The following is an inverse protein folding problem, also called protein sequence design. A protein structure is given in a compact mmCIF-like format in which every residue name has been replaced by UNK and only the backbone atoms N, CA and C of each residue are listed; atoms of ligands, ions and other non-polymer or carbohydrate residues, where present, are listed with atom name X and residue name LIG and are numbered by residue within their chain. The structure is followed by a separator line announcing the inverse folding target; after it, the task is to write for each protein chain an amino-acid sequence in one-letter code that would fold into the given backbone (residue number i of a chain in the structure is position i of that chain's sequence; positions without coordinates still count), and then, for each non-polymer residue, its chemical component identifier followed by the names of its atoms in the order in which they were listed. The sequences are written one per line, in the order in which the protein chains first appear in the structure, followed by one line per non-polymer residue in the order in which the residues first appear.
data_IF_576779261494
#
_entry.id   IF_576779261494
#
_cell.length_a   1.000
_cell.length_b   1.000
_cell.length_c   1.000
_cell.angle_alpha   90.00
_cell.angle_beta   90.00
_cell.angle_gamma   90.00
#
_symmetry.space_group_name_H-M   'P 1'
#
loop_
_entity.id
_entity.type
_entity.pdbx_description
1 polymer ?
#
# COMPACT_ATOMS: atom_id res chain seq x y z
N UNK A 1 6.86 -5.11 17.37
CA UNK A 1 5.16 -4.88 17.13
C UNK A 1 4.00 -5.28 18.47
N UNK A 2 3.29 -3.92 18.56
CA UNK A 2 1.91 -4.17 19.55
C UNK A 2 1.19 -3.55 18.60
N UNK A 3 -0.06 -4.07 18.52
CA UNK A 3 -1.16 -3.89 18.17
C UNK A 3 -2.64 -4.06 19.21
N UNK A 4 -2.98 -3.32 19.26
CA UNK A 4 -3.72 -2.87 19.81
C UNK A 4 -5.48 -2.75 18.71
N UNK A 5 -6.69 -3.86 19.28
CA UNK A 5 -7.60 -4.06 18.68
C UNK A 5 -8.98 -3.34 19.41
N UNK A 6 -9.79 -2.69 18.98
CA UNK A 6 -10.97 -2.19 19.55
C UNK A 6 -12.40 -2.52 18.29
N UNK A 7 -13.22 -3.20 18.87
CA UNK A 7 -14.73 -3.24 18.28
C UNK A 7 -15.73 -2.84 19.00
N UNK A 8 -16.19 -2.12 18.07
CA UNK A 8 -17.58 -1.52 18.89
C UNK A 8 -18.58 -0.77 17.36
N UNK A 9 -20.05 -0.90 17.60
CA UNK A 9 -21.30 -0.65 17.36
C UNK A 9 -21.11 -1.24 15.37
N UNK A 10 -20.32 -2.44 15.10
CA UNK A 10 -20.06 -2.65 13.58
C UNK A 10 -18.83 -2.30 13.23
N UNK A 11 -17.98 -1.95 13.98
CA UNK A 11 -16.38 -1.00 13.58
C UNK A 11 -15.45 -2.05 14.13
N UNK A 12 -14.36 -2.66 13.74
CA UNK A 12 -13.02 -3.06 14.02
C UNK A 12 -11.94 -2.08 13.73
N UNK A 13 -11.39 -1.68 14.86
CA UNK A 13 -10.29 -0.35 14.55
C UNK A 13 -9.05 -1.02 15.25
N UNK A 14 -7.62 -0.69 14.57
CA UNK A 14 -7.11 -1.40 15.10
C UNK A 14 -5.56 -0.40 14.92
N UNK A 15 -5.09 -0.34 15.95
CA UNK A 15 -3.91 0.66 16.00
C UNK A 15 -2.25 -0.39 16.36
N UNK A 16 -1.53 -0.14 15.71
CA UNK A 16 -0.57 -0.91 15.52
C UNK A 16 0.88 0.26 15.41
N UNK A 17 1.65 -0.16 16.61
CA UNK A 17 3.11 0.90 16.22
C UNK A 17 4.23 -0.68 16.23
N UNK A 18 5.14 -0.18 15.62
CA UNK A 18 6.35 -1.37 15.23
C UNK A 18 7.33 -0.74 15.30
N UNK A 19 8.75 -1.54 15.61
CA UNK A 19 10.17 -0.95 15.07
C UNK A 19 10.52 -2.34 14.24
N UNK A 20 11.28 -2.64 12.92
CA UNK A 20 11.53 -3.29 12.31
C UNK A 20 13.13 -3.20 11.96
N UNK A 21 13.87 -4.02 12.37
CA UNK A 21 15.12 -4.16 11.90
C UNK A 21 15.84 -4.94 10.74
N UNK A 22 16.16 -4.41 9.74
CA UNK A 22 16.33 -5.37 8.42
C UNK A 22 18.05 -5.44 8.49
N UNK A 23 18.72 -6.41 8.36
CA UNK A 23 19.90 -6.26 7.73
C UNK A 23 20.22 -5.77 5.97
N UNK A 24 20.64 -5.19 6.09
CA UNK A 24 21.50 -5.25 4.58
C UNK A 24 22.97 -5.51 3.86
N UNK A 25 22.99 -5.68 2.66
CA UNK A 25 24.53 -5.88 2.33
C UNK A 25 25.47 -4.59 2.16
N UNK A 26 26.23 -4.67 2.70
CA UNK A 26 27.91 -3.95 2.30
C UNK A 26 28.87 -4.23 1.89
N UNK A 27 29.48 -3.46 0.70
CA UNK A 27 31.13 -4.87 0.47
C UNK A 27 31.82 -4.52 1.29
N UNK A 28 32.97 -5.58 1.26
CA UNK A 28 34.05 -5.64 2.19
C UNK A 28 34.59 -6.41 1.34
N UNK A 29 36.00 -5.49 1.54
CA UNK A 29 37.01 -6.05 0.53
C UNK A 29 38.50 -6.62 1.86
N UNK A 30 38.27 -8.06 1.45
CA UNK A 30 39.30 -8.66 2.03
C UNK A 30 40.41 -9.21 0.99
N UNK A 31 41.13 -8.63 0.28
CA UNK A 31 41.92 -9.50 -0.94
C UNK A 31 41.31 -9.73 -2.05
N UNK A 32 39.31 -9.42 -1.80
CA UNK A 32 38.68 -9.31 -3.37
C UNK A 32 37.31 -9.21 -2.62
N UNK A 33 36.08 -8.64 -3.72
CA UNK A 33 35.27 -7.91 -3.01
C UNK A 33 34.00 -8.62 -2.94
N UNK A 34 33.69 -8.79 -1.93
CA UNK A 34 32.44 -9.80 -1.74
C UNK A 34 31.42 -9.12 -0.51
N UNK A 35 29.97 -9.33 -0.71
CA UNK A 35 29.26 -8.99 -0.02
C UNK A 35 29.04 -9.66 1.34
N UNK A 36 28.69 -8.67 2.33
CA UNK A 36 28.44 -9.32 4.09
C UNK A 36 27.49 -8.49 4.17
N UNK A 37 26.51 -8.94 5.30
CA UNK A 37 25.28 -8.70 6.05
C UNK A 37 25.45 -7.79 7.33
N UNK A 38 26.16 -6.78 6.77
CA UNK A 38 26.56 -5.95 8.11
C UNK A 38 25.76 -4.58 8.32
N UNK A 39 25.09 -4.36 7.10
CA UNK A 39 24.54 -3.25 7.19
C UNK A 39 22.92 -3.37 7.68
N UNK A 40 22.50 -2.13 8.02
CA UNK A 40 21.41 -2.03 9.01
C UNK A 40 20.11 -1.04 8.51
N UNK A 41 19.20 -1.40 8.09
CA UNK A 41 17.71 -0.21 8.03
C UNK A 41 17.03 -1.02 9.13
N UNK A 42 16.47 0.91 9.75
CA UNK A 42 15.62 0.26 10.40
C UNK A 42 14.08 1.11 9.95
N UNK A 43 13.12 0.57 10.54
CA UNK A 43 11.52 0.91 10.06
C UNK A 43 10.67 0.98 11.16
N UNK A 44 10.04 1.97 11.66
CA UNK A 44 9.41 1.92 12.64
C UNK A 44 8.29 3.38 11.89
N UNK A 45 7.32 2.73 13.41
CA UNK A 45 5.66 3.59 12.69
C UNK A 45 4.48 3.24 13.73
N UNK A 46 3.85 3.76 12.80
CA UNK A 46 2.22 3.47 13.37
C UNK A 46 1.22 3.29 12.40
N UNK A 47 0.38 2.58 12.67
CA UNK A 47 -0.63 1.86 11.62
C UNK A 47 -1.87 2.29 12.30
N UNK A 48 -2.21 2.72 11.67
CA UNK A 48 -4.22 2.62 11.71
C UNK A 48 -5.02 2.34 10.75
N UNK A 49 -5.87 0.58 11.31
CA UNK A 49 -6.60 0.43 10.11
C UNK A 49 -8.17 0.46 11.26
N UNK A 50 -9.56 0.65 10.26
CA UNK A 50 -10.78 0.80 10.96
C UNK A 50 -11.40 -0.10 9.32
N UNK A 51 -12.48 -0.66 9.87
CA UNK A 51 -13.18 -1.85 9.23
C UNK A 51 -14.54 -2.03 9.82
N UNK A 52 -15.52 -1.39 8.70
CA UNK A 52 -16.79 -2.16 9.10
C UNK A 52 -18.01 -1.54 8.31
N UNK A 53 -19.03 -1.46 8.61
CA UNK A 53 -20.49 -1.16 8.28
C UNK A 53 -20.96 0.07 8.86
N UNK A 54 -20.95 1.38 7.75
CA UNK A 54 -21.20 2.70 8.23
C UNK A 54 -22.63 2.78 7.88
N UNK A 55 -23.67 1.88 7.59
CA UNK A 55 -25.14 1.85 7.13
C UNK A 55 -25.05 0.84 6.83
N UNK A 56 -26.89 0.38 6.54
CA UNK A 56 -27.25 -1.20 5.91
C UNK A 56 -26.44 -1.61 4.93
N UNK A 57 -26.47 -0.48 3.96
CA UNK A 57 -25.77 -0.57 2.29
C UNK A 57 -24.19 -0.59 2.25
N UNK A 58 -23.88 -0.24 3.16
CA UNK A 58 -22.36 0.69 2.59
C UNK A 58 -21.49 0.39 4.08
N UNK A 59 -20.43 -0.59 3.71
CA UNK A 59 -19.08 -0.88 3.85
C UNK A 59 -18.00 0.00 3.81
N UNK A 60 -17.09 0.26 5.13
CA UNK A 60 -16.00 0.72 4.61
C UNK A 60 -15.10 0.53 5.50
N UNK A 61 -13.73 0.36 4.66
CA UNK A 61 -12.12 -0.10 5.07
C UNK A 61 -11.58 1.22 5.33
N UNK A 62 -10.08 1.18 5.63
CA UNK A 62 -9.45 2.55 6.35
C UNK A 62 -8.25 2.32 6.55
N UNK A 63 -7.31 2.99 6.05
CA UNK A 63 -6.11 2.37 6.68
C UNK A 63 -4.62 3.92 6.20
N UNK A 64 -4.24 4.37 7.32
CA UNK A 64 -3.43 5.53 7.67
C UNK A 64 -1.73 4.40 8.01
N UNK A 65 -0.83 4.89 7.52
CA UNK A 65 0.50 4.12 7.74
C UNK A 65 1.17 5.64 7.91
N UNK A 66 2.18 6.40 8.98
CA UNK A 66 3.25 6.51 9.31
C UNK A 66 4.45 5.93 9.42
N UNK A 67 5.69 6.09 8.35
CA UNK A 67 6.79 5.15 8.49
C UNK A 67 7.78 6.34 8.64
N UNK A 68 8.84 5.99 9.66
CA UNK A 68 9.99 6.56 9.58
C UNK A 68 10.87 5.55 9.16
N UNK A 69 11.93 5.79 8.14
CA UNK A 69 13.10 4.34 7.56
C UNK A 69 13.85 4.94 7.27
N UNK A 70 14.95 4.27 8.44
CA UNK A 70 16.59 5.31 8.39
C UNK A 70 17.70 3.84 7.81
N UNK A 71 18.62 4.19 7.52
CA UNK A 71 19.42 3.69 7.47
C UNK A 71 20.43 3.54 8.49
N UNK A 72 20.41 2.71 9.66
CA UNK A 72 21.63 3.07 10.21
C UNK A 72 23.01 2.71 10.27
N UNK A 73 23.20 1.72 9.43
CA UNK A 73 24.69 1.17 8.96
C UNK A 73 24.87 0.89 7.42
N UNK A 74 25.08 1.86 6.87
CA UNK A 74 25.28 1.64 5.77
C UNK A 74 27.15 1.80 5.15
N UNK A 75 27.61 1.48 3.56
CA UNK A 75 28.66 1.08 2.97
C UNK A 75 29.77 2.28 3.40
N UNK A 76 30.75 2.38 5.11
CA UNK A 76 31.65 3.16 5.35
C UNK A 76 30.67 4.01 6.06
N UNK A 77 29.69 4.29 6.45
CA UNK A 77 29.14 5.03 6.97
C UNK A 77 28.06 6.39 6.05
N UNK A 78 28.63 6.26 5.32
CA UNK A 78 28.46 6.84 3.97
C UNK A 78 26.92 8.06 3.62
N UNK A 79 25.60 7.33 4.42
CA UNK A 79 24.64 7.35 4.00
C UNK A 79 23.83 7.15 5.20
N UNK A 80 24.79 6.66 6.31
CA UNK A 80 24.13 6.85 7.88
C UNK A 80 22.97 8.00 8.44
N UNK A 81 22.28 7.43 9.11
CA UNK A 81 20.98 8.23 9.27
C UNK A 81 20.48 9.13 8.04
N UNK A 82 20.55 8.65 7.01
CA UNK A 82 19.35 9.13 5.70
C UNK A 82 18.50 8.23 5.37
N UNK A 83 17.24 9.10 5.24
CA UNK A 83 16.04 7.98 4.64
C UNK A 83 16.17 6.65 3.74
N UNK A 84 15.78 5.66 4.33
CA UNK A 84 15.40 4.61 3.20
C UNK A 84 15.21 5.28 1.78
N UNK A 85 15.78 4.64 0.94
CA UNK A 85 15.31 4.72 -0.83
C UNK A 85 13.80 4.60 -1.09
N UNK A 86 13.32 5.23 -1.34
CA UNK A 86 11.69 4.87 -2.06
C UNK A 86 10.68 4.47 -0.81
N UNK A 87 10.92 4.93 0.47
CA UNK A 87 10.37 4.85 1.29
C UNK A 87 9.40 6.14 1.46
N UNK A 88 8.22 5.87 1.94
CA UNK A 88 6.83 7.11 1.36
C UNK A 88 7.11 7.40 3.58
N UNK A 89 6.73 8.48 3.86
CA UNK A 89 6.41 8.75 4.80
C UNK A 89 4.74 8.11 5.34
N UNK A 90 3.85 8.90 4.40
CA UNK A 90 2.96 8.66 4.36
C UNK A 90 2.20 8.05 3.34
N UNK A 91 1.26 6.79 4.34
CA UNK A 91 0.44 5.88 2.97
C UNK A 91 -1.07 5.83 3.87
N UNK A 92 -2.03 5.82 2.96
CA UNK A 92 -3.03 5.66 3.10
C UNK A 92 -4.00 5.30 2.05
N UNK A 93 -5.26 4.08 2.41
CA UNK A 93 -5.98 3.88 1.55
C UNK A 93 -7.68 4.24 2.26
N UNK A 94 -8.63 4.61 1.23
CA UNK A 94 -9.80 4.15 1.77
C UNK A 94 -10.83 3.61 0.63
N UNK A 95 -11.38 2.97 1.26
CA UNK A 95 -12.30 1.85 0.34
C UNK A 95 -13.63 1.89 0.92
N UNK A 96 -14.79 2.42 0.00
CA UNK A 96 -16.30 2.90 0.20
C UNK A 96 -17.11 1.51 -0.56
N UNK A 97 -17.82 0.89 -0.23
CA UNK A 97 -18.73 -0.40 -0.77
C UNK A 97 -19.95 -0.05 -0.61
N UNK A 98 -20.61 0.07 -1.19
CA UNK A 98 -21.97 0.75 -1.54
C UNK A 98 -22.89 -0.80 -2.60
N UNK A 99 -23.65 -1.68 -1.54
CA UNK A 99 -24.28 -2.73 -1.81
C UNK A 99 -26.24 -2.26 -1.84
N UNK A 100 -26.47 -1.94 -3.09
CA UNK A 100 -27.62 -1.27 -3.14
C UNK A 100 -29.01 -2.60 -3.01
N UNK A 101 -28.94 -3.73 -3.17
CA UNK A 101 -29.09 -5.06 -2.98
C UNK A 101 -28.44 -6.03 -2.84
N UNK A 102 -28.80 -7.25 -2.98
CA UNK A 102 -28.08 -8.41 -3.03
C UNK A 102 -26.75 -8.76 -3.80
N UNK A 103 -27.34 -8.42 -5.57
CA UNK A 103 -26.81 -8.71 -6.69
C UNK A 103 -25.65 -7.71 -7.31
N UNK A 104 -25.64 -6.47 -6.50
CA UNK A 104 -25.00 -5.43 -6.60
C UNK A 104 -23.88 -4.86 -5.80
N UNK A 105 -22.69 -4.05 -6.13
CA UNK A 105 -21.59 -4.19 -5.14
C UNK A 105 -20.94 -2.88 -6.11
N UNK A 106 -21.16 -1.55 -5.45
CA UNK A 106 -20.07 -0.19 -5.72
C UNK A 106 -18.91 -0.29 -5.06
N UNK A 107 -17.63 -0.34 -5.78
CA UNK A 107 -17.19 -0.42 -4.91
C UNK A 107 -15.83 1.20 -5.46
N UNK A 108 -15.48 2.15 -4.35
CA UNK A 108 -15.00 3.18 -4.57
C UNK A 108 -14.03 3.40 -3.69
N UNK A 109 -12.42 3.54 -4.18
CA UNK A 109 -11.04 3.31 -3.75
C UNK A 109 -10.61 4.58 -4.11
N UNK A 110 -9.72 5.07 -2.73
CA UNK A 110 -8.87 6.17 -3.12
C UNK A 110 -7.65 5.69 -2.10
N UNK A 111 -6.29 6.16 -2.68
CA UNK A 111 -5.05 5.58 -2.04
C UNK A 111 -4.43 6.71 -2.17
N UNK A 112 -3.64 6.94 -1.49
CA UNK A 112 -2.39 8.39 -0.92
C UNK A 112 -1.18 7.60 -0.93
N UNK A 113 -0.55 8.03 -1.56
CA UNK A 113 1.05 7.59 -1.07
C UNK A 113 1.91 9.52 -1.09
N UNK A 114 2.91 9.29 0.22
CA UNK A 114 3.69 10.47 0.34
C UNK A 114 4.57 10.63 -0.54
N UNK A 115 5.30 11.70 -0.59
CA UNK A 115 7.12 12.23 -0.67
C UNK A 115 7.81 10.80 -0.55
N UNK A 116 8.51 10.21 -1.13
CA UNK A 116 9.53 9.63 -1.29
C UNK A 116 11.15 9.75 -1.84
N UNK A 117 12.01 9.50 -1.00
CA UNK A 117 13.03 10.10 -1.06
C UNK A 117 13.75 8.70 -1.92
N UNK A 118 14.57 9.29 -2.75
CA UNK A 118 16.05 8.67 -3.79
C UNK A 118 17.07 8.87 -3.80
N UNK A 119 18.04 7.92 -4.17
CA UNK A 119 19.60 8.78 -4.61
C UNK A 119 20.22 9.36 -3.41
N UNK A 120 19.52 8.13 -1.58
CA UNK A 120 20.11 9.15 -0.13
C UNK A 120 19.95 10.70 -0.20
N UNK A 121 18.38 10.64 -0.46
CA UNK A 121 17.52 11.89 -0.16
C UNK A 121 18.56 12.95 -1.23
N UNK A 122 18.46 12.71 -2.54
CA UNK A 122 19.37 13.76 -3.20
C UNK A 122 18.29 14.17 -4.10
N UNK A 123 17.32 13.41 -4.40
CA UNK A 123 15.52 13.50 -5.32
C UNK A 123 14.61 13.06 -4.94
N UNK A 124 13.75 13.55 -4.71
CA UNK A 124 12.19 13.28 -4.21
C UNK A 124 11.20 13.10 -5.15
N UNK A 125 10.27 12.05 -5.17
CA UNK A 125 9.19 11.89 -5.61
C UNK A 125 8.20 12.60 -5.20
N UNK A 126 7.09 13.38 -5.83
CA UNK A 126 6.11 13.94 -5.66
C UNK A 126 5.23 12.82 -4.59
N UNK A 127 4.27 13.68 -3.91
CA UNK A 127 3.27 12.91 -3.51
C UNK A 127 2.40 12.81 -4.34
N UNK A 128 0.91 11.54 -5.07
CA UNK A 128 0.04 10.82 -5.45
C UNK A 128 -0.85 10.51 -4.74
N UNK A 129 -2.55 10.82 -5.51
CA UNK A 129 -3.69 10.23 -4.83
C UNK A 129 -4.07 9.58 -6.29
N UNK A 130 -4.64 8.25 -6.09
CA UNK A 130 -5.30 7.93 -6.96
C UNK A 130 -6.33 6.96 -6.66
N UNK A 131 -7.50 6.91 -7.37
CA UNK A 131 -9.33 6.74 -7.54
C UNK A 131 -9.10 5.44 -8.36
N UNK A 132 -10.06 4.32 -7.54
CA UNK A 132 -10.46 3.53 -8.27
C UNK A 132 -11.96 3.28 -8.09
N UNK A 133 -12.78 2.65 -9.25
CA UNK A 133 -13.81 2.42 -9.07
C UNK A 133 -14.72 0.72 -9.75
N UNK A 134 -15.34 0.39 -9.04
CA UNK A 134 -15.96 -1.15 -9.77
C UNK A 134 -17.02 -1.18 -9.01
N UNK A 135 -17.54 -2.50 -9.88
CA UNK A 135 -19.07 -2.85 -10.14
C UNK A 135 -18.90 -4.77 -10.17
N UNK A 136 -19.31 -4.85 -8.86
CA UNK A 136 -19.90 -6.38 -8.87
C UNK A 136 -21.45 -6.65 -9.28
N UNK A 137 -21.55 -7.53 -10.03
CA UNK A 137 -22.71 -8.24 -10.39
C UNK A 137 -22.86 -9.80 -10.24
N UNK A 138 -23.79 -9.93 -8.86
CA UNK A 138 -23.74 -11.76 -8.74
C UNK A 138 -24.80 -12.30 -9.54
N UNK A 139 -24.67 -13.02 -10.51
CA UNK A 139 -25.98 -13.68 -11.57
C UNK A 139 -25.72 -15.56 -11.14
N UNK A 140 -26.03 -16.15 -11.99
CA UNK A 140 -26.01 -17.44 -12.52
C UNK A 140 -25.99 -18.12 -13.62
N UNK A 141 -25.35 -18.56 -14.52
CA UNK A 141 -24.72 -19.60 -15.46
C UNK A 141 -25.27 -21.13 -15.85
N UNK A 142 -26.25 -21.48 -16.10
CA UNK A 142 -26.70 -23.13 -16.18
C UNK A 142 -27.02 -23.33 -14.39
N UNK A 143 -27.10 -22.98 -13.69
CA UNK A 143 -27.10 -23.26 -12.37
C UNK A 143 -25.89 -22.57 -11.37
N UNK A 144 -24.52 -22.41 -11.89
CA UNK A 144 -23.74 -21.92 -11.29
C UNK A 144 -23.55 -20.89 -11.16
N UNK A 145 -23.43 -20.25 -9.95
CA UNK A 145 -22.96 -18.94 -9.07
C UNK A 145 -22.17 -18.39 -9.55
N UNK A 146 -22.09 -17.12 -10.48
CA UNK A 146 -21.24 -16.35 -11.13
C UNK A 146 -21.16 -14.92 -10.53
N UNK A 147 -19.96 -14.35 -10.39
CA UNK A 147 -19.73 -12.85 -10.10
C UNK A 147 -18.88 -12.25 -11.36
N UNK A 148 -19.74 -11.33 -11.40
CA UNK A 148 -18.82 -10.66 -13.04
C UNK A 148 -18.56 -9.27 -11.94
N UNK A 149 -17.40 -8.86 -12.73
CA UNK A 149 -16.49 -7.87 -11.74
C UNK A 149 -15.94 -6.85 -12.97
N UNK A 150 -16.47 -5.55 -13.16
CA UNK A 150 -15.60 -4.60 -14.16
C UNK A 150 -15.08 -3.68 -12.81
N UNK A 151 -13.91 -3.11 -12.92
CA UNK A 151 -13.11 -2.40 -12.06
C UNK A 151 -12.19 -1.48 -13.28
N UNK A 152 -12.23 0.06 -13.40
CA UNK A 152 -11.50 0.77 -13.66
C UNK A 152 -10.57 1.33 -12.51
N UNK A 153 -8.82 1.20 -12.74
CA UNK A 153 -7.82 1.51 -11.97
C UNK A 153 -7.59 2.68 -12.36
N UNK A 154 -6.84 3.36 -11.33
CA UNK A 154 -6.57 4.55 -11.89
C UNK A 154 -7.52 5.54 -13.15
N UNK A 155 -8.81 6.19 -11.98
CA UNK A 155 -9.91 6.32 -12.85
C UNK A 155 -9.95 7.73 -13.49
N UNK A 156 -8.95 9.01 -12.46
CA UNK A 156 -8.70 10.11 -12.84
C UNK A 156 -6.82 10.16 -14.09
N UNK A 157 -6.63 9.07 -14.37
CA UNK A 157 -5.85 8.83 -15.13
C UNK A 157 -4.99 9.79 -15.19
N UNK A 158 -4.39 9.52 -13.76
CA UNK A 158 -3.40 10.60 -13.36
C UNK A 158 -1.80 10.20 -13.32
N UNK A 159 -1.42 10.56 -13.85
CA UNK A 159 0.63 10.23 -14.29
C UNK A 159 1.48 10.46 -12.68
N UNK A 160 2.10 9.54 -12.42
CA UNK A 160 3.00 9.69 -11.36
C UNK A 160 4.19 8.58 -11.16
N UNK A 161 5.39 8.95 -10.55
CA UNK A 161 6.35 8.32 -10.50
C UNK A 161 6.54 7.43 -9.42
N UNK A 162 6.64 6.41 -8.85
CA UNK A 162 6.68 5.65 -7.84
C UNK A 162 8.37 5.30 -7.60
N UNK A 163 8.82 4.76 -6.45
CA UNK A 163 10.08 4.69 -5.95
C UNK A 163 9.99 3.62 -5.62
N UNK A 164 10.81 2.63 -5.92
CA UNK A 164 11.77 0.92 -5.59
C UNK A 164 13.11 1.51 -5.29
N UNK A 165 13.49 1.46 -4.16
CA UNK A 165 14.66 2.08 -3.92
C UNK A 165 15.29 3.19 -4.83
N UNK A 166 16.71 2.72 -5.44
CA UNK A 166 16.84 4.15 -6.39
C UNK A 166 15.94 4.16 -7.84
N UNK A 167 15.58 3.24 -8.06
CA UNK A 167 14.47 2.67 -9.12
C UNK A 167 13.08 3.62 -9.33
N UNK A 168 12.69 4.54 -10.62
CA UNK A 168 11.37 5.05 -10.62
C UNK A 168 10.65 4.34 -11.85
N UNK A 169 9.63 4.11 -11.16
CA UNK A 169 8.46 3.46 -12.32
C UNK A 169 7.54 4.32 -12.53
N UNK A 170 7.29 4.12 -13.77
CA UNK A 170 6.32 4.85 -14.12
C UNK A 170 4.88 4.38 -13.52
N UNK A 171 3.72 5.38 -13.46
CA UNK A 171 2.50 4.83 -12.97
C UNK A 171 1.82 4.15 -14.13
N UNK A 172 1.10 2.76 -14.32
CA UNK A 172 -0.07 2.62 -15.31
C UNK A 172 -1.35 3.55 -15.38
N UNK A 173 -1.49 3.69 -16.63
CA UNK A 173 -2.53 4.71 -16.73
C UNK A 173 -4.19 4.09 -16.65
N UNK A 174 -5.02 4.66 -16.94
CA UNK A 174 -6.22 4.21 -16.76
C UNK A 174 -7.19 3.05 -16.97
N UNK A 175 -7.24 2.19 -16.43
CA UNK A 175 -7.03 0.50 -16.82
C UNK A 175 -8.39 0.19 -16.79
N UNK A 176 -9.08 -0.66 -17.52
CA UNK A 176 -9.95 -1.28 -17.60
C UNK A 176 -9.94 -2.79 -17.40
N UNK A 177 -10.75 -3.33 -16.40
CA UNK A 177 -10.44 -5.04 -16.13
C UNK A 177 -12.30 -5.26 -16.19
N UNK A 178 -11.93 -6.59 -16.62
CA UNK A 178 -13.49 -7.15 -16.45
C UNK A 178 -12.90 -8.68 -16.70
N UNK A 179 -13.80 -9.22 -15.36
CA UNK A 179 -13.99 -10.40 -14.68
C UNK A 179 -14.99 -11.26 -14.46
N UNK A 180 -15.07 -12.50 -14.79
CA UNK A 180 -16.19 -13.70 -14.55
C UNK A 180 -15.91 -14.68 -13.32
N UNK A 181 -16.02 -15.01 -12.34
CA UNK A 181 -15.61 -16.14 -10.84
C UNK A 181 -17.10 -16.76 -11.48
N UNK A 182 -16.65 -18.06 -11.25
CA UNK A 182 -17.48 -19.34 -11.05
C UNK A 182 -17.65 -19.85 -9.81
N UNK A 183 -18.56 -20.14 -9.22
CA UNK A 183 -18.73 -20.94 -7.88
C UNK A 183 -18.88 -22.49 -8.43
N UNK A 184 -18.01 -23.54 -8.65
CA UNK A 184 -18.06 -24.26 -8.63
C UNK A 184 -17.48 -25.76 -7.70
#
# INVERSE_FOLDING_TARGET
EIVFKYANAGFLTSLGIFNIKQANNIEVYKGSTYLQQDGEQEYQGIELSVNGKLADKWNFMGGLMYLDATQNKTQNGTNDGKTVNGAAKWNAVAVLEYNPDEKFSIVGRAMYTGKADIYNEQLQTPSYMTYDLGVNYKTAFNKTPVTLTAMCYNLTDKNYWTAYGNNLILSSPRTLMLSATFDI
#
